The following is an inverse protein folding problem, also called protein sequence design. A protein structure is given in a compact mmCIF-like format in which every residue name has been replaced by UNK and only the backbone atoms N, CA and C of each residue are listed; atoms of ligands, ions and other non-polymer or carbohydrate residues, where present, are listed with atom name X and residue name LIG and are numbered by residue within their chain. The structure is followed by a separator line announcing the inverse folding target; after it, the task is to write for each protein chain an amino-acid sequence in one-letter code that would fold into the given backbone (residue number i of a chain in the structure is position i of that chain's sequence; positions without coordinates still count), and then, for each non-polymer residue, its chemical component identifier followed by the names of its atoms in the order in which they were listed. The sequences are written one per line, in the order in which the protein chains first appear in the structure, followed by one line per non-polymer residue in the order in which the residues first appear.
data_IF_654498867962
#
_entry.id   IF_654498867962
#
_cell.length_a   1.000
_cell.length_b   1.000
_cell.length_c   1.000
_cell.angle_alpha   90.00
_cell.angle_beta   90.00
_cell.angle_gamma   90.00
#
_symmetry.space_group_name_H-M   'P 1'
#
loop_
_entity.id
_entity.type
_entity.pdbx_description
1 polymer ?
#
# COMPACT_ATOMS: atom_id res chain seq x y z
N UNK A 1 7.23 27.24 -11.96
CA UNK A 1 6.79 26.57 -10.54
C UNK A 1 8.02 26.75 -9.67
N UNK A 2 8.03 27.96 -8.63
CA UNK A 2 8.58 28.05 -7.52
C UNK A 2 9.28 27.04 -6.71
N UNK A 3 10.11 26.84 -6.92
CA UNK A 3 10.64 25.84 -6.00
C UNK A 3 10.50 25.87 -4.22
N UNK A 4 9.32 24.85 -4.12
CA UNK A 4 8.58 25.05 -2.32
C UNK A 4 10.10 25.16 -1.55
N UNK A 5 10.82 25.75 -0.30
CA UNK A 5 10.95 26.00 0.65
C UNK A 5 11.81 24.42 0.86
N UNK A 6 12.64 24.04 1.31
CA UNK A 6 13.56 22.86 2.26
C UNK A 6 12.22 22.73 3.34
N UNK A 7 11.93 22.94 3.75
CA UNK A 7 11.00 22.93 5.29
C UNK A 7 9.75 22.60 5.00
N UNK A 8 9.29 23.10 4.04
CA UNK A 8 8.02 22.70 4.19
C UNK A 8 7.82 21.52 2.65
N UNK A 9 8.72 21.08 2.00
CA UNK A 9 8.99 20.36 0.61
C UNK A 9 9.05 19.02 1.98
N UNK A 10 10.02 18.76 2.81
CA UNK A 10 10.51 17.62 4.15
C UNK A 10 9.02 17.46 4.85
N UNK A 11 8.34 18.11 5.11
CA UNK A 11 6.93 18.57 6.17
C UNK A 11 6.21 17.55 4.83
N UNK A 12 5.74 17.94 3.85
CA UNK A 12 5.03 17.47 2.51
C UNK A 12 5.69 15.96 2.04
N UNK A 13 6.65 15.61 2.57
CA UNK A 13 7.35 14.11 2.35
C UNK A 13 6.77 13.04 3.49
N UNK A 14 7.00 13.80 4.80
CA UNK A 14 6.53 13.42 6.28
C UNK A 14 5.15 12.88 6.00
N UNK A 15 3.91 13.54 5.33
CA UNK A 15 2.93 13.37 5.38
C UNK A 15 2.40 12.60 4.30
N UNK A 16 2.95 13.06 2.86
CA UNK A 16 2.55 12.59 1.50
C UNK A 16 3.12 11.46 0.98
N UNK A 17 4.70 10.94 1.55
CA UNK A 17 5.43 10.04 1.23
C UNK A 17 5.92 11.00 -0.34
N UNK A 18 6.37 10.18 -0.96
CA UNK A 18 6.75 10.52 -2.36
C UNK A 18 5.76 11.05 -3.28
N UNK A 19 6.07 11.45 -4.29
CA UNK A 19 5.01 11.95 -5.33
C UNK A 19 4.04 10.36 -5.67
N UNK A 20 3.00 10.79 -5.44
CA UNK A 20 1.47 9.12 -6.15
C UNK A 20 2.25 8.71 -7.36
N UNK A 21 2.51 7.46 -7.22
CA UNK A 21 2.68 6.40 -8.19
C UNK A 21 1.81 6.96 -9.75
N UNK A 22 2.72 6.99 -10.81
CA UNK A 22 1.85 7.05 -11.69
C UNK A 22 1.02 6.19 -12.29
N UNK A 23 0.77 5.22 -11.76
CA UNK A 23 -0.29 3.79 -12.24
C UNK A 23 -0.32 3.74 -10.49
N UNK A 24 -1.54 3.35 -10.53
CA UNK A 24 -2.40 3.01 -9.39
C UNK A 24 -1.72 1.41 -9.28
N UNK A 25 -2.48 0.75 -7.47
CA UNK A 25 -2.07 -0.48 -7.54
C UNK A 25 -2.72 -1.72 -8.29
N UNK A 26 -3.92 -1.66 -8.96
CA UNK A 26 -4.41 -2.31 -9.57
C UNK A 26 -4.22 -2.29 -10.81
N UNK A 27 -3.16 -1.70 -11.41
CA UNK A 27 -2.56 -0.93 -13.14
C UNK A 27 -1.18 -1.67 -12.82
N UNK A 28 -0.68 -1.93 -11.64
CA UNK A 28 0.62 -2.87 -11.86
C UNK A 28 0.58 -3.96 -11.70
N UNK A 29 1.30 -4.75 -13.04
CA UNK A 29 1.39 -6.54 -12.83
C UNK A 29 2.39 -6.78 -12.16
N UNK A 30 2.36 -6.45 -10.45
CA UNK A 30 3.38 -6.64 -9.54
C UNK A 30 2.64 -7.66 -8.36
N UNK A 31 1.77 -9.33 -9.17
CA UNK A 31 1.40 -9.96 -8.45
C UNK A 31 2.39 -10.92 -7.89
N UNK A 32 2.07 -10.54 -6.45
CA UNK A 32 3.03 -11.40 -5.28
C UNK A 32 2.71 -12.71 -5.92
N UNK A 33 3.51 -13.66 -5.64
CA UNK A 33 3.56 -14.90 -5.61
C UNK A 33 2.08 -15.36 -5.19
N UNK A 34 1.59 -16.51 -5.52
CA UNK A 34 -0.40 -16.42 -5.23
C UNK A 34 0.07 -17.33 -3.70
N UNK A 35 0.97 -17.61 -3.41
CA UNK A 35 1.29 -18.37 -1.99
C UNK A 35 1.70 -17.87 -1.24
N UNK A 36 2.36 -16.21 -0.95
CA UNK A 36 2.98 -15.60 -0.39
C UNK A 36 2.09 -14.99 0.55
N UNK A 37 0.91 -14.42 0.10
CA UNK A 37 -0.01 -14.08 1.03
C UNK A 37 -1.19 -14.64 1.66
N UNK A 38 -1.36 -15.96 1.35
CA UNK A 38 -2.59 -16.90 2.08
C UNK A 38 -2.62 -17.30 3.27
N UNK A 39 -1.12 -17.22 3.72
CA UNK A 39 -1.29 -16.93 5.37
C UNK A 39 -1.82 -16.31 6.38
N UNK A 40 -1.84 -15.09 5.73
CA UNK A 40 -1.84 -13.56 6.21
C UNK A 40 -3.58 -13.73 6.13
N UNK A 41 -3.96 -14.31 5.36
CA UNK A 41 -5.40 -14.07 4.79
C UNK A 41 -6.17 -15.50 5.55
N UNK A 42 -5.58 -16.40 5.88
CA UNK A 42 -5.84 -18.02 6.31
C UNK A 42 -6.33 -16.81 8.30
N UNK A 43 -4.94 -16.46 8.50
CA UNK A 43 -4.65 -16.01 10.16
C UNK A 43 -5.98 -14.79 9.90
N UNK A 44 -6.83 -14.28 9.33
CA UNK A 44 -7.83 -13.30 9.87
C UNK A 44 -9.18 -13.79 9.32
N UNK A 45 -9.07 -15.25 9.23
CA UNK A 45 -10.41 -15.62 9.00
C UNK A 45 -11.80 -15.35 10.00
N UNK A 46 -12.58 -15.15 9.83
CA UNK A 46 -13.77 -15.10 10.98
C UNK A 46 -13.96 -15.84 11.73
N UNK A 47 -14.35 -16.31 13.19
CA UNK A 47 -14.79 -17.17 14.16
C UNK A 47 -15.96 -18.55 13.60
N UNK A 48 -16.82 -17.59 12.60
CA UNK A 48 -17.56 -18.79 11.84
C UNK A 48 -17.15 -19.33 10.51
N UNK A 49 -16.18 -19.02 10.02
CA UNK A 49 -15.84 -19.74 8.61
C UNK A 49 -15.63 -21.15 8.87
N UNK A 50 -15.58 -21.88 9.85
CA UNK A 50 -15.40 -23.32 10.03
C UNK A 50 -16.31 -24.18 10.53
N UNK A 51 -17.54 -23.41 10.93
CA UNK A 51 -18.48 -23.87 11.59
C UNK A 51 -20.04 -24.14 10.61
N UNK A 52 -19.55 -25.14 10.11
CA UNK A 52 -21.18 -25.56 9.43
C UNK A 52 -21.45 -27.26 10.22
#
# INVERSE_FOLDING_TARGET
MDELPEPVRRRLDEVFGDVLPSTTSDERDDRPDPRAGDDELLANRPPHHDQD
#
